data_IF_486190048138
#
_entry.id   IF_486190048138
#
_cell.length_a   1.000
_cell.length_b   1.000
_cell.length_c   1.000
_cell.angle_alpha   90.00
_cell.angle_beta   90.00
_cell.angle_gamma   90.00
#
_symmetry.space_group_name_H-M   'P 1'
#
loop_
_entity.id
_entity.type
_entity.pdbx_description
1 polymer ?
#
# COMPACT_ATOMS: atom_id res chain seq x y z
N UNK A 1 -6.20 -40.25 13.75
CA UNK A 1 -5.87 -38.94 12.50
C UNK A 1 -4.78 -38.15 13.23
N UNK A 2 -3.81 -38.17 12.87
CA UNK A 2 -2.83 -37.09 13.48
C UNK A 2 -3.05 -35.58 13.22
N UNK A 3 -4.25 -34.62 13.22
CA UNK A 3 -4.22 -33.77 12.86
C UNK A 3 -5.58 -32.53 13.62
N UNK A 4 -5.01 -31.52 13.97
CA UNK A 4 -6.09 -30.88 14.51
C UNK A 4 -6.35 -29.40 14.04
N UNK A 5 -7.64 -28.95 14.07
CA UNK A 5 -7.87 -27.58 13.98
C UNK A 5 -6.77 -26.45 13.84
N UNK A 6 -6.02 -26.84 15.17
CA UNK A 6 -5.14 -26.14 16.09
C UNK A 6 -3.66 -25.80 15.08
N UNK A 7 -3.46 -26.61 14.48
CA UNK A 7 -2.25 -26.61 13.70
C UNK A 7 -3.08 -26.16 11.68
N UNK A 8 -3.63 -27.26 11.85
CA UNK A 8 -4.43 -27.07 10.13
C UNK A 8 -4.80 -25.44 9.81
N UNK A 9 -5.45 -24.77 10.53
CA UNK A 9 -6.09 -23.31 10.41
C UNK A 9 -5.33 -22.49 9.94
N UNK A 10 -4.19 -22.08 10.86
CA UNK A 10 -3.19 -21.53 11.01
C UNK A 10 -2.74 -21.32 9.89
N UNK A 11 -1.65 -23.09 9.80
CA UNK A 11 -1.31 -23.16 8.47
C UNK A 11 -2.08 -22.59 7.19
N UNK A 12 -3.17 -23.07 7.12
CA UNK A 12 -4.30 -22.61 5.76
C UNK A 12 -4.17 -21.40 5.74
N UNK A 13 -4.52 -20.22 6.99
CA UNK A 13 -4.52 -18.72 7.08
C UNK A 13 -3.19 -18.52 6.46
N UNK A 14 -1.82 -18.67 6.36
CA UNK A 14 -0.77 -18.42 5.79
C UNK A 14 -0.59 -18.50 4.09
N UNK A 15 -0.87 -19.88 4.13
CA UNK A 15 -1.12 -20.27 2.91
C UNK A 15 -2.01 -19.48 1.63
N UNK A 16 -3.37 -18.85 2.68
CA UNK A 16 -4.60 -18.21 2.02
C UNK A 16 -3.70 -16.73 1.89
N UNK A 17 -3.01 -16.04 2.58
CA UNK A 17 -2.31 -14.76 2.87
C UNK A 17 -1.13 -14.55 1.66
N UNK A 18 -0.48 -16.05 1.08
CA UNK A 18 0.87 -15.90 0.22
C UNK A 18 -0.29 -16.35 -1.00
N UNK A 19 -1.91 -16.80 -1.11
CA UNK A 19 -1.94 -16.92 -2.69
C UNK A 19 -2.84 -14.99 -2.83
N UNK A 20 -3.00 -14.43 -1.88
CA UNK A 20 -3.60 -13.00 -2.24
C UNK A 20 -3.03 -12.49 -2.43
N UNK A 21 -1.98 -12.48 -1.59
CA UNK A 21 -0.55 -11.41 -1.53
C UNK A 21 0.14 -11.36 -3.02
N UNK A 22 -0.34 -12.49 -3.79
CA UNK A 22 0.30 -12.65 -5.39
C UNK A 22 -0.15 -11.51 -6.40
N UNK A 23 -1.83 -11.44 -6.26
CA UNK A 23 -2.24 -9.79 -7.31
C UNK A 23 -1.73 -9.25 -7.12
N UNK A 24 -1.61 -9.04 -5.43
CA UNK A 24 -1.40 -7.58 -4.56
C UNK A 24 -0.06 -7.08 -5.37
N UNK A 25 0.63 -7.90 -5.52
CA UNK A 25 2.41 -7.64 -5.74
C UNK A 25 2.53 -6.85 -7.41
N UNK A 26 1.35 -7.81 -7.61
CA UNK A 26 1.71 -7.90 -9.42
C UNK A 26 0.77 -6.41 -9.78
N UNK A 27 -0.33 -5.58 -9.37
CA UNK A 27 -0.73 -5.18 -9.18
C UNK A 27 0.16 -3.55 -8.51
N UNK A 28 0.75 -3.89 -7.99
CA UNK A 28 1.79 -2.79 -7.29
C UNK A 28 2.88 -2.69 -8.33
N UNK A 29 3.70 -3.64 -8.60
CA UNK A 29 4.40 -3.78 -9.85
C UNK A 29 3.69 -2.39 -11.12
N UNK A 30 2.08 -2.84 -11.59
CA UNK A 30 2.08 -2.12 -12.80
C UNK A 30 1.72 -1.02 -12.48
N UNK A 31 0.97 -0.52 -11.34
CA UNK A 31 1.20 0.93 -10.81
C UNK A 31 2.55 1.65 -10.65
N UNK A 32 3.38 1.22 -10.01
CA UNK A 32 5.01 1.42 -10.21
C UNK A 32 5.62 1.65 -11.46
N UNK A 33 4.97 0.82 -12.86
CA UNK A 33 5.74 0.88 -14.50
C UNK A 33 4.65 2.44 -15.03
N UNK A 34 3.58 2.15 -14.23
CA UNK A 34 2.33 3.56 -15.13
C UNK A 34 2.72 4.80 -14.23
N UNK A 35 3.46 5.34 -13.12
CA UNK A 35 3.50 5.99 -12.50
C UNK A 35 4.93 6.34 -13.19
N UNK A 36 6.02 5.81 -13.37
CA UNK A 36 7.15 5.45 -13.93
C UNK A 36 6.98 6.09 -15.49
N UNK A 37 6.29 5.78 -16.28
CA UNK A 37 5.81 5.89 -17.55
C UNK A 37 4.73 7.72 -17.21
N UNK A 38 4.75 8.11 -16.66
CA UNK A 38 3.97 9.60 -16.07
C UNK A 38 5.16 10.67 -15.54
N UNK A 39 6.19 10.00 -14.99
CA UNK A 39 7.11 10.77 -14.46
C UNK A 39 7.88 10.94 -15.93
N UNK A 40 8.24 10.31 -16.60
CA UNK A 40 8.83 10.42 -18.05
C UNK A 40 7.97 11.59 -19.21
N UNK A 41 7.07 11.51 -18.83
CA UNK A 41 5.77 12.12 -20.05
C UNK A 41 5.90 13.59 -19.38
N UNK A 42 5.80 14.04 -18.47
CA UNK A 42 5.89 15.25 -17.81
C UNK A 42 7.59 15.83 -16.91
N UNK A 43 8.47 15.24 -17.50
CA UNK A 43 9.48 15.41 -17.48
C UNK A 43 10.07 16.95 -17.77
N UNK A 44 9.36 17.16 -19.10
CA UNK A 44 9.52 18.71 -19.19
C UNK A 44 8.50 19.58 -18.81
N UNK A 45 8.10 19.47 -17.82
CA UNK A 45 6.73 20.39 -17.42
C UNK A 45 7.03 20.57 -15.99
N UNK A 46 7.33 22.27 -16.13
CA UNK A 46 7.91 22.96 -14.90
C UNK A 46 6.72 23.56 -14.11
N UNK A 47 6.64 23.21 -12.75
CA UNK A 47 5.66 23.96 -11.65
C UNK A 47 6.41 24.27 -10.70
N UNK A 48 5.82 25.01 -10.04
CA UNK A 48 6.04 25.15 -8.26
C UNK A 48 6.24 23.89 -7.36
N UNK A 49 7.06 23.73 -6.74
CA UNK A 49 7.15 22.75 -5.81
C UNK A 49 6.37 23.71 -4.07
N UNK A 50 5.90 23.04 -3.77
CA UNK A 50 5.32 23.41 -2.38
C UNK A 50 5.59 22.67 -1.05
N UNK A 51 5.96 23.19 0.10
CA UNK A 51 5.86 22.49 1.21
C UNK A 51 4.75 23.59 2.21
N UNK A 52 4.31 22.57 3.39
CA UNK A 52 3.32 22.97 3.80
C UNK A 52 2.08 23.64 3.10
N UNK A 53 1.93 23.18 1.90
CA UNK A 53 1.18 23.70 0.89
C UNK A 53 1.09 25.70 0.50
N UNK A 54 2.60 26.30 0.84
CA UNK A 54 3.36 27.23 0.80
C UNK A 54 4.44 26.86 -0.70
N UNK A 55 4.39 28.09 -1.42
CA UNK A 55 5.12 27.87 -2.25
C UNK A 55 6.81 28.11 -2.02
N UNK A 56 7.87 26.86 -2.68
CA UNK A 56 8.58 26.59 -2.50
C UNK A 56 9.97 27.37 -3.33
N UNK A 57 10.08 26.37 -4.18
CA UNK A 57 11.41 26.05 -5.51
C UNK A 57 10.47 25.55 -6.30
N UNK A 58 10.91 25.88 -8.04
CA UNK A 58 10.47 25.60 -9.34
C UNK A 58 11.19 23.92 -9.10
N UNK A 59 10.15 23.06 -9.86
CA UNK A 59 10.40 21.36 -9.73
C UNK A 59 9.42 21.22 -11.53
N UNK A 60 9.98 19.92 -11.31
CA UNK A 60 9.83 19.14 -12.50
C UNK A 60 8.26 18.41 -11.86
N UNK A 61 7.45 18.36 -12.46
CA UNK A 61 5.97 17.26 -12.57
C UNK A 61 6.32 15.82 -12.53
N UNK A 62 7.44 15.70 -13.25
CA UNK A 62 8.00 13.84 -12.82
C UNK A 62 8.52 13.68 -12.20
N UNK A 63 9.07 14.59 -11.60
CA UNK A 63 9.77 14.48 -10.04
C UNK A 63 8.88 13.55 -9.00
N UNK A 64 7.98 14.47 -9.43
CA UNK A 64 6.22 14.28 -8.51
C UNK A 64 6.14 13.19 -8.73
N UNK A 65 5.66 12.29 -10.36
CA UNK A 65 5.79 10.87 -10.02
C UNK A 65 6.30 9.94 -9.99
N UNK A 66 7.86 10.48 -10.48
CA UNK A 66 9.09 9.45 -9.77
C UNK A 66 9.12 9.29 -8.39
N UNK A 67 8.75 10.18 -7.50
CA UNK A 67 8.37 10.12 -6.02
C UNK A 67 7.53 8.91 -5.94
N UNK A 68 6.18 9.09 -6.32
CA UNK A 68 5.96 8.23 -6.23
C UNK A 68 6.02 6.70 -6.52
N UNK A 69 6.58 6.31 -7.70
CA UNK A 69 6.78 5.40 -8.16
C UNK A 69 7.64 4.83 -7.22
N UNK A 70 9.02 5.69 -6.59
CA UNK A 70 10.09 5.23 -5.72
C UNK A 70 9.53 4.51 -4.17
N UNK A 71 8.05 5.14 -4.25
CA UNK A 71 7.42 4.88 -2.58
C UNK A 71 6.26 3.32 -2.57
N UNK A 72 5.62 3.55 -4.46
CA UNK A 72 4.94 2.10 -4.40
C UNK A 72 6.14 0.81 -4.48
N UNK A 73 7.61 1.13 -5.02
CA UNK A 73 8.62 0.02 -4.88
C UNK A 73 9.06 -0.18 -3.37
N UNK A 74 9.33 0.79 -2.54
CA UNK A 74 9.43 0.90 -1.36
C UNK A 74 8.31 -0.48 -1.10
N UNK A 75 6.99 0.01 -0.75
CA UNK A 75 6.13 -0.75 -0.27
C UNK A 75 5.54 -2.11 -0.89
N UNK A 76 5.88 -2.35 -2.03
CA UNK A 76 6.09 -3.94 -2.84
C UNK A 76 7.61 -4.70 -2.45
N UNK A 77 8.17 -4.09 -1.90
CA UNK A 77 9.49 -4.85 -1.25
C UNK A 77 8.90 -5.21 -0.02
N UNK A 78 8.46 -3.99 1.08
CA UNK A 78 7.85 -4.48 2.35
C UNK A 78 7.04 -5.92 2.23
N UNK A 79 6.09 -5.39 1.63
CA UNK A 79 4.95 -6.45 1.82
C UNK A 79 5.51 -8.41 0.73
N UNK A 80 6.74 -7.64 0.11
CA UNK A 80 7.19 -9.13 -0.69
C UNK A 80 8.10 -9.57 0.18
N UNK A 81 8.84 -9.29 1.87
CA UNK A 81 9.43 -8.85 2.60
C UNK A 81 8.81 -10.04 3.28
N UNK A 82 7.80 -9.32 4.15
CA UNK A 82 7.04 -9.99 4.98
C UNK A 82 5.93 -11.14 4.37
N UNK A 83 6.10 -11.49 3.66
CA UNK A 83 5.76 -12.93 3.25
C UNK A 83 6.17 -13.82 3.66
N UNK A 84 7.60 -13.92 4.57
CA UNK A 84 8.44 -15.02 4.87
C UNK A 84 8.25 -15.30 5.78
N UNK A 85 7.29 -14.57 6.99
CA UNK A 85 6.84 -14.77 7.85
C UNK A 85 5.92 -16.12 7.52
N UNK A 86 4.59 -16.15 6.49
CA UNK A 86 4.25 -17.20 6.28
C UNK A 86 4.29 -18.45 5.56
N UNK A 87 6.13 -18.63 5.37
CA UNK A 87 6.47 -19.65 5.31
C UNK A 87 6.76 -20.80 6.28
N UNK A 88 7.04 -20.40 7.57
CA UNK A 88 7.14 -20.96 8.89
C UNK A 88 5.60 -21.45 9.20
N UNK A 89 5.55 -23.06 9.17
CA UNK A 89 4.09 -23.32 10.11
C UNK A 89 4.30 -24.41 10.78
N UNK A 90 3.16 -24.26 11.43
CA UNK A 90 2.99 -25.50 12.80
C UNK A 90 2.07 -26.38 12.83
N UNK A 91 2.14 -27.00 11.44
CA UNK A 91 1.63 -27.86 10.79
C UNK A 91 2.40 -29.35 11.37
N UNK A 92 1.74 -30.52 12.31
CA UNK A 92 2.20 -31.60 12.73
C UNK A 92 2.49 -30.81 14.13
N UNK A 93 1.93 -30.18 14.54
CA UNK A 93 2.08 -29.38 16.46
C UNK A 93 1.13 -30.34 17.25
N UNK A 94 0.03 -30.49 16.43
CA UNK A 94 -1.49 -30.92 16.96
C UNK A 94 -2.12 -29.65 17.68
N UNK A 95 -2.40 -30.43 18.56
CA UNK A 95 -3.55 -29.53 20.06
C UNK A 95 -2.98 -28.33 20.71
N UNK A 96 -1.41 -28.28 20.89
CA UNK A 96 -0.98 -27.41 21.60
C UNK A 96 0.70 -27.11 20.88
N UNK A 97 0.89 -27.88 20.11
CA UNK A 97 2.41 -28.04 19.70
C UNK A 97 3.10 -28.89 19.77
N UNK A 98 2.44 -29.93 20.87
CA UNK A 98 3.32 -31.32 21.85
C UNK A 98 3.63 -32.81 20.70
N UNK A 99 2.70 -32.65 19.24
CA UNK A 99 2.78 -33.31 18.16
C UNK A 99 2.13 -34.99 18.82
N UNK A 100 1.86 -34.74 19.94
CA UNK A 100 1.24 -35.66 20.87
C UNK A 100 0.18 -36.93 20.02
N UNK A 101 0.67 -38.40 19.75
CA UNK A 101 0.04 -39.11 19.41
C UNK A 101 -0.17 -39.05 17.51
N UNK A 102 1.42 -38.84 17.03
CA UNK A 102 1.45 -38.36 15.68
C UNK A 102 2.68 -39.18 15.63
N UNK A 103 2.61 -40.24 14.30
CA UNK A 103 4.07 -41.34 13.97
C UNK A 103 5.06 -40.30 13.48
N UNK A 104 6.11 -40.83 13.82
CA UNK A 104 7.60 -40.11 13.56
C UNK A 104 7.00 -39.78 11.67
N UNK A 105 6.35 -40.52 10.78
CA UNK A 105 6.24 -40.71 9.40
C UNK A 105 5.67 -39.63 9.09
N UNK A 106 4.51 -39.24 9.91
CA UNK A 106 3.66 -38.30 9.53
C UNK A 106 4.71 -37.08 9.71
N UNK A 107 5.13 -36.63 11.27
CA UNK A 107 5.52 -35.27 11.81
C UNK A 107 6.63 -34.66 10.67
N UNK A 108 7.74 -36.19 10.12
CA UNK A 108 8.49 -35.71 9.50
C UNK A 108 8.24 -34.95 8.11
N UNK A 109 7.41 -36.10 7.40
CA UNK A 109 6.75 -35.53 5.86
C UNK A 109 5.59 -34.84 5.66
N UNK A 110 4.92 -34.42 6.52
CA UNK A 110 3.79 -33.60 6.41
C UNK A 110 3.91 -32.12 5.54
N UNK A 111 5.14 -31.41 6.48
CA UNK A 111 5.43 -29.97 5.92
C UNK A 111 5.99 -30.16 4.10
N UNK A 112 7.28 -30.95 4.53
CA UNK A 112 7.84 -31.30 2.71
C UNK A 112 6.59 -31.23 2.12
N UNK A 113 5.64 -32.25 2.02
CA UNK A 113 4.60 -32.71 1.28
C UNK A 113 3.65 -31.71 1.09
N UNK A 114 3.17 -30.77 1.78
CA UNK A 114 2.43 -30.08 1.85
C UNK A 114 3.84 -28.35 0.78
N UNK A 115 4.54 -28.52 1.44
CA UNK A 115 5.74 -27.71 0.37
C UNK A 115 5.20 -27.86 -1.40
N UNK A 116 5.77 -28.97 -1.88
CA UNK A 116 5.78 -29.64 -2.43
C UNK A 116 4.35 -29.86 -3.26
N UNK A 117 2.80 -29.76 -2.67
CA UNK A 117 1.87 -29.58 -3.08
C UNK A 117 2.07 -28.16 -3.73
N UNK A 118 1.76 -27.25 -3.03
CA UNK A 118 1.82 -25.84 -3.00
C UNK A 118 2.74 -25.03 -3.76
N UNK A 119 4.22 -25.58 -4.11
CA UNK A 119 4.87 -24.64 -4.25
C UNK A 119 5.81 -23.36 -3.62
N UNK A 120 4.99 -23.84 -2.31
CA UNK A 120 5.84 -22.73 -1.61
C UNK A 120 6.98 -23.11 -0.72
N UNK A 121 7.97 -22.31 -0.26
CA UNK A 121 8.99 -22.76 0.42
C UNK A 121 8.72 -23.22 1.90
N UNK A 122 8.24 -23.62 2.36
CA UNK A 122 7.12 -23.99 3.45
C UNK A 122 8.62 -24.86 4.42
N UNK A 123 8.45 -24.48 6.16
CA UNK A 123 9.28 -24.78 6.85
C UNK A 123 8.35 -25.51 8.27
N UNK A 124 8.54 -26.09 8.93
CA UNK A 124 8.21 -26.58 9.97
C UNK A 124 8.27 -25.29 11.35
N UNK A 125 7.96 -25.04 12.29
CA UNK A 125 8.39 -23.90 13.25
C UNK A 125 9.69 -25.07 14.10
N UNK A 126 10.77 -24.38 14.50
CA UNK A 126 11.40 -24.72 15.49
C UNK A 126 10.92 -25.23 16.51
N UNK A 127 10.09 -24.64 16.66
CA UNK A 127 8.93 -24.53 18.64
C UNK A 127 7.61 -24.43 17.52
N UNK A 128 7.70 -26.01 18.46
CA UNK A 128 5.40 -25.80 17.53
C UNK A 128 5.13 -25.32 18.71
N UNK A 129 5.36 -25.37 19.84
CA UNK A 129 4.23 -24.41 21.30
C UNK A 129 4.07 -22.77 20.69
N UNK A 130 5.17 -21.93 20.25
CA UNK A 130 5.35 -20.60 20.51
C UNK A 130 4.37 -20.35 18.65
N UNK A 131 4.83 -21.05 17.81
CA UNK A 131 4.36 -21.27 16.41
C UNK A 131 2.41 -21.15 16.80
N UNK A 132 2.12 -22.28 17.46
CA UNK A 132 0.84 -22.64 17.68
C UNK A 132 -0.34 -21.83 18.93
N UNK A 133 0.43 -20.74 19.50
CA UNK A 133 0.37 -19.93 20.82
C UNK A 133 0.60 -18.65 19.73
N UNK A 134 1.54 -18.17 19.05
CA UNK A 134 1.39 -16.91 18.57
C UNK A 134 1.31 -16.34 17.07
N UNK A 135 0.65 -15.19 17.02
CA UNK A 135 0.00 -14.88 15.48
C UNK A 135 0.60 -13.55 14.71
N UNK A 136 1.94 -13.49 15.41
CA UNK A 136 2.92 -11.89 14.79
C UNK A 136 3.43 -11.84 13.46
N UNK A 137 3.64 -13.00 12.85
CA UNK A 137 3.56 -13.20 11.71
C UNK A 137 2.65 -12.36 10.50
N UNK A 138 1.46 -13.04 11.15
CA UNK A 138 0.11 -11.89 10.44
C UNK A 138 -0.52 -10.67 10.80
N UNK A 139 0.66 -10.55 12.29
CA UNK A 139 0.69 -8.58 12.09
C UNK A 139 1.30 -8.20 11.34
N UNK A 140 3.11 -8.66 11.18
CA UNK A 140 3.85 -7.84 9.99
C UNK A 140 3.18 -7.89 9.08
N UNK A 141 2.84 -8.90 8.28
CA UNK A 141 2.22 -8.69 7.20
C UNK A 141 1.14 -7.79 6.94
N UNK A 142 0.22 -7.56 8.36
CA UNK A 142 -0.95 -6.53 8.39
C UNK A 142 -0.78 -5.38 8.18
N UNK A 143 0.92 -5.21 8.93
CA UNK A 143 1.94 -3.53 9.04
C UNK A 143 2.14 -3.30 7.86
N UNK A 144 2.73 -4.34 7.31
CA UNK A 144 3.09 -3.81 5.63
C UNK A 144 2.12 -3.38 4.90
N UNK A 145 1.23 -4.42 4.78
CA UNK A 145 -0.20 -3.93 4.01
C UNK A 145 -0.77 -2.58 4.12
N UNK A 146 -1.11 -2.16 5.66
CA UNK A 146 -1.43 -1.33 5.97
C UNK A 146 -0.39 0.23 5.79
N UNK A 147 0.81 -0.41 6.13
CA UNK A 147 1.87 1.27 5.51
C UNK A 147 2.04 1.19 4.13
N UNK A 148 1.46 0.52 2.65
CA UNK A 148 1.07 0.46 1.62
C UNK A 148 0.09 1.53 1.67
N UNK A 149 -0.97 0.69 2.15
CA UNK A 149 -2.71 1.45 2.04
C UNK A 149 -2.59 3.21 2.82
N UNK A 150 -1.71 3.76 3.25
CA UNK A 150 -1.22 4.98 4.24
C UNK A 150 -0.50 5.56 3.10
N UNK A 151 0.54 4.98 2.56
CA UNK A 151 1.28 5.91 1.48
C UNK A 151 0.07 6.17 -0.09
N UNK A 152 -0.63 5.06 -0.31
CA UNK A 152 -1.31 5.60 -1.51
C UNK A 152 -2.56 6.24 -1.07
N UNK A 153 -3.01 6.45 -0.01
CA UNK A 153 -3.80 7.48 0.36
C UNK A 153 -3.26 8.86 0.68
N UNK A 154 -2.19 9.41 0.89
CA UNK A 154 -1.08 10.27 0.92
C UNK A 154 -0.94 10.68 -0.88
N UNK A 155 -0.86 9.86 -1.57
CA UNK A 155 -0.66 9.82 -3.09
C UNK A 155 -2.04 10.68 -3.71
N UNK A 156 -3.14 9.41 -3.34
CA UNK A 156 -4.65 10.12 -3.66
C UNK A 156 -5.10 11.65 -3.18
N UNK A 157 -4.54 12.11 -2.49
CA UNK A 157 -4.95 13.20 -1.31
C UNK A 157 -3.99 14.32 -2.67
N UNK A 158 -2.82 14.27 -3.06
CA UNK A 158 -2.00 15.17 -3.58
C UNK A 158 -2.19 15.12 -4.94
N UNK A 159 -2.97 13.82 -5.56
CA UNK A 159 -3.41 13.87 -6.96
C UNK A 159 -4.77 14.75 -6.79
N UNK A 160 -5.77 14.83 -5.63
CA UNK A 160 -6.90 15.35 -5.25
C UNK A 160 -6.44 16.89 -5.76
N UNK A 161 -5.43 16.84 -4.73
CA UNK A 161 -5.47 19.01 -4.49
C UNK A 161 -4.84 19.42 -5.95
N UNK A 162 -3.81 18.46 -6.79
CA UNK A 162 -3.54 19.07 -7.85
C UNK A 162 -4.28 19.06 -9.26
N UNK A 163 -5.37 18.36 -8.74
CA UNK A 163 -6.55 18.58 -9.93
C UNK A 163 -7.68 19.10 -9.28
N UNK A 164 -7.54 20.10 -8.10
CA UNK A 164 -8.42 21.10 -7.57
C UNK A 164 -8.82 22.02 -8.42
N UNK A 165 -10.21 22.45 -8.43
CA UNK A 165 -10.52 24.06 -9.07
C UNK A 165 -11.70 23.15 -10.26
N UNK A 166 -11.15 23.27 -11.39
CA UNK A 166 -9.88 23.43 -12.09
C UNK A 166 -9.31 25.06 -12.28
N UNK A 167 -10.47 26.11 -12.41
CA UNK A 167 -10.16 27.48 -12.25
C UNK A 167 -9.69 27.99 -11.28
N UNK A 168 -10.33 27.81 -10.04
CA UNK A 168 -10.08 28.55 -8.75
C UNK A 168 -9.15 27.76 -7.68
N UNK A 169 -8.72 26.56 -8.56
CA UNK A 169 -7.72 25.75 -7.33
C UNK A 169 -6.68 25.63 -8.12
N UNK A 170 -5.63 24.52 -7.69
CA UNK A 170 -4.36 24.31 -7.99
C UNK A 170 -4.45 24.18 -9.97
N UNK A 171 -5.34 23.30 -10.25
CA UNK A 171 -5.45 22.60 -11.28
C UNK A 171 -4.19 22.15 -12.46
N UNK A 172 -2.90 21.82 -11.79
CA UNK A 172 -1.96 21.56 -12.64
C UNK A 172 -1.88 20.36 -13.04
N UNK A 173 -2.76 19.76 -12.76
CA UNK A 173 -2.91 17.90 -13.96
C UNK A 173 -4.69 18.05 -13.79
N UNK A 174 -5.28 17.11 -14.81
CA UNK A 174 -6.15 16.42 -14.90
C UNK A 174 -6.56 15.14 -14.67
N UNK A 175 -7.64 14.69 -14.09
CA UNK A 175 -8.29 13.52 -13.64
C UNK A 175 -9.02 12.97 -14.54
N UNK A 176 -9.24 11.59 -15.03
CA UNK A 176 -10.11 11.18 -16.36
C UNK A 176 -11.26 11.40 -15.07
N UNK A 177 -12.85 11.99 -16.05
CA UNK A 177 -13.57 12.30 -15.40
C UNK A 177 -14.56 9.95 -15.24
N UNK A 178 -14.71 10.03 -13.87
CA UNK A 178 -14.99 8.62 -13.89
C UNK A 178 -16.98 8.66 -13.20
N UNK A 179 -17.38 9.75 -12.98
CA UNK A 179 -18.98 9.85 -12.73
C UNK A 179 -19.30 11.00 -13.36
N UNK A 180 -20.66 11.14 -13.38
CA UNK A 180 -21.23 12.39 -13.81
C UNK A 180 -21.40 13.48 -12.77
N UNK A 181 -21.36 14.51 -13.43
CA UNK A 181 -21.04 15.52 -12.53
C UNK A 181 -22.38 15.81 -12.05
N UNK A 182 -22.61 17.06 -11.06
CA UNK A 182 -23.69 17.22 -10.27
C UNK A 182 -24.65 17.83 -10.97
N UNK A 183 -26.15 17.57 -10.78
CA UNK A 183 -27.26 17.80 -11.78
C UNK A 183 -27.21 19.89 -11.65
N UNK A 184 -26.77 20.10 -10.63
CA UNK A 184 -27.14 21.63 -10.56
C UNK A 184 -25.97 22.56 -10.64
N UNK A 185 -24.40 21.60 -10.72
CA UNK A 185 -23.24 22.51 -10.96
C UNK A 185 -22.82 22.01 -12.08
N UNK A 186 -23.05 22.62 -13.00
CA UNK A 186 -22.31 21.88 -14.58
C UNK A 186 -21.01 22.03 -14.46
N UNK A 187 -20.18 21.36 -15.55
CA UNK A 187 -18.90 20.94 -15.22
C UNK A 187 -18.24 20.38 -14.62
N UNK A 188 -18.94 19.90 -12.95
CA UNK A 188 -18.18 19.91 -11.62
C UNK A 188 -17.86 18.40 -11.67
N UNK A 189 -17.04 17.69 -11.79
CA UNK A 189 -16.24 16.69 -12.02
C UNK A 189 -15.52 15.84 -10.16
N UNK A 190 -15.79 15.50 -9.97
CA UNK A 190 -15.08 14.64 -8.70
C UNK A 190 -14.22 14.01 -8.30
N UNK A 191 -13.18 13.88 -8.12
CA UNK A 191 -12.03 12.83 -7.96
C UNK A 191 -11.99 11.69 -7.31
N UNK A 192 -13.40 11.03 -7.59
CA UNK A 192 -14.09 9.36 -7.25
C UNK A 192 -13.44 8.32 -7.05
N UNK A 193 -12.32 8.01 -8.16
CA UNK A 193 -10.96 7.08 -7.91
C UNK A 193 -10.26 7.15 -7.12
N UNK A 194 -9.51 8.77 -6.54
CA UNK A 194 -8.40 8.75 -5.91
C UNK A 194 -9.47 8.66 -4.17
N UNK A 195 -10.44 9.15 -4.06
CA UNK A 195 -11.52 8.76 -2.87
C UNK A 195 -11.64 7.82 -2.59
N UNK A 196 -11.90 6.94 -3.36
CA UNK A 196 -12.54 5.22 -3.18
C UNK A 196 -11.23 4.53 -2.24
N UNK A 197 -9.90 4.90 -3.27
CA UNK A 197 -8.61 4.47 -2.46
C UNK A 197 -8.00 4.99 -1.05
N UNK A 198 -8.60 6.50 -0.44
CA UNK A 198 -8.85 6.58 0.35
C UNK A 198 -9.49 6.24 1.59
N UNK A 199 -10.76 5.79 1.25
CA UNK A 199 -11.56 5.17 2.13
C UNK A 199 -11.16 3.74 1.91
N UNK A 200 -10.84 2.82 1.34
CA UNK A 200 -10.36 1.80 1.70
C UNK A 200 -8.79 1.77 2.38
N UNK A 201 -8.12 2.45 2.09
CA UNK A 201 -7.15 2.82 3.22
C UNK A 201 -7.47 2.91 4.42
N UNK A 202 -8.65 3.51 4.89
CA UNK A 202 -8.69 4.04 6.26
C UNK A 202 -9.44 2.55 6.45
N UNK A 203 -10.32 1.58 6.00
CA UNK A 203 -10.52 0.04 6.10
C UNK A 203 -9.54 -0.42 6.67
N UNK A 204 -8.53 -0.41 5.67
CA UNK A 204 -7.48 -1.00 5.92
C UNK A 204 -6.86 -0.90 7.30
N UNK A 205 -6.23 0.28 8.09
CA UNK A 205 -5.96 0.77 9.17
C UNK A 205 -6.99 0.33 10.15
N UNK A 206 -8.38 0.33 10.22
CA UNK A 206 -8.97 -0.19 11.18
C UNK A 206 -9.06 -1.42 11.36
N UNK A 207 -9.17 -2.76 9.82
CA UNK A 207 -8.71 -4.11 10.11
C UNK A 207 -7.17 -3.80 10.68
N UNK A 208 -6.09 -3.59 10.44
CA UNK A 208 -4.92 -3.84 11.29
C UNK A 208 -5.01 -3.41 12.59
N UNK A 209 -5.70 -2.70 13.28
CA UNK A 209 -5.74 -2.53 14.89
C UNK A 209 -6.92 -3.53 14.98
N UNK A 210 -7.64 -4.50 14.74
CA UNK A 210 -8.45 -5.85 15.12
C UNK A 210 -7.60 -6.87 15.14
N UNK A 211 -6.96 -6.59 13.96
CA UNK A 211 -5.77 -7.88 13.65
C UNK A 211 -4.72 -7.55 14.84
N UNK A 212 -4.37 -6.57 15.70
CA UNK A 212 -3.50 -6.85 16.12
C UNK A 212 -4.19 -7.14 17.63
N UNK A 213 -5.23 -6.81 17.87
CA UNK A 213 -6.17 -6.83 18.77
C UNK A 213 -6.24 -8.72 19.16
N UNK A 214 -6.88 -8.72 17.99
CA UNK A 214 -6.74 -10.31 18.00
C UNK A 214 -5.57 -11.29 18.23
N UNK A 215 -4.22 -10.88 17.89
CA UNK A 215 -3.38 -11.38 17.83
C UNK A 215 -2.78 -11.17 19.68
N UNK A 216 -3.50 -9.97 20.16
CA UNK A 216 -2.56 -10.09 21.47
C UNK A 216 -3.30 -11.07 22.26
N UNK A 217 -4.69 -11.27 21.91
CA UNK A 217 -6.19 -11.38 22.88
C UNK A 217 -5.33 -13.35 23.25
N UNK A 218 -4.88 -14.32 22.40
CA UNK A 218 -4.59 -15.46 22.84
C UNK A 218 -4.01 -15.51 24.37
N UNK A 219 -4.59 -16.89 24.74
CA UNK A 219 -4.23 -17.11 26.04
C UNK A 219 -3.71 -18.58 25.88
N UNK A 220 -2.20 -18.70 26.79
CA UNK A 220 -1.61 -19.66 26.54
C UNK A 220 -1.25 -20.70 25.91
N UNK A 221 -1.34 -21.53 25.34
CA UNK A 221 -1.28 -22.50 24.29
C UNK A 221 -2.00 -22.50 22.90
N UNK A 222 -2.69 -21.53 22.81
CA UNK A 222 -3.62 -21.30 21.85
C UNK A 222 -4.07 -19.95 21.69
N UNK A 223 -4.25 -19.03 20.36
CA UNK A 223 -5.04 -18.12 19.87
C UNK A 223 -6.31 -18.90 19.17
N UNK A 224 -7.39 -18.17 19.56
CA UNK A 224 -8.71 -18.60 19.49
C UNK A 224 -9.61 -17.50 18.66
N UNK A 225 -8.88 -16.40 18.19
CA UNK A 225 -9.09 -15.27 17.81
C UNK A 225 -8.83 -14.78 16.29
N UNK A 226 -8.23 -16.43 16.03
CA UNK A 226 -7.74 -16.42 14.16
C UNK A 226 -9.27 -16.04 13.26
N UNK A 227 -10.21 -16.33 13.50
CA UNK A 227 -11.54 -16.25 12.57
C UNK A 227 -11.68 -14.63 12.26
N UNK A 228 -11.56 -13.69 13.39
CA UNK A 228 -11.67 -12.70 13.08
C UNK A 228 -10.17 -11.66 12.82
N UNK A 229 -8.99 -12.35 12.62
CA UNK A 229 -8.09 -12.03 12.77
C UNK A 229 -8.01 -12.31 10.74
N UNK A 230 -8.36 -13.63 10.10
CA UNK A 230 -8.28 -13.63 8.86
C UNK A 230 -9.34 -13.24 7.68
N UNK A 231 -10.49 -12.75 8.38
CA UNK A 231 -11.37 -12.49 7.98
C UNK A 231 -10.90 -11.20 7.79
N UNK A 232 -10.09 -10.05 8.74
CA UNK A 232 -9.59 -8.82 8.56
C UNK A 232 -8.93 -8.33 7.66
N UNK A 233 -7.66 -9.63 7.51
CA UNK A 233 -6.31 -9.68 6.86
C UNK A 233 -6.37 -9.80 5.35
N UNK A 234 -7.87 -11.03 4.90
CA UNK A 234 -8.12 -11.29 4.01
C UNK A 234 -8.77 -10.29 3.02
N UNK A 235 -9.56 -9.78 3.59
CA UNK A 235 -10.92 -8.54 3.13
C UNK A 235 -9.85 -7.25 3.09
N UNK A 236 -8.75 -7.04 3.53
CA UNK A 236 -7.87 -5.94 3.63
C UNK A 236 -7.07 -5.90 2.30
N UNK A 237 -6.49 -7.19 1.88
CA UNK A 237 -5.71 -7.73 1.04
C UNK A 237 -6.25 -7.51 -0.44
N UNK A 238 -7.90 -7.88 -0.36
CA UNK A 238 -8.54 -7.76 -1.44
C UNK A 238 -8.37 -6.94 -2.44
N UNK A 239 -9.62 -5.89 -0.88
CA UNK A 239 -9.91 -4.49 -1.30
C UNK A 239 -9.17 -3.72 -1.82
N UNK A 240 -8.16 -3.98 -0.95
CA UNK A 240 -6.11 -2.92 -1.71
C UNK A 240 -6.27 -3.01 -3.01
N UNK A 241 -5.85 -4.49 -2.89
CA UNK A 241 -5.56 -5.10 -4.90
C UNK A 241 -6.50 -4.74 -5.56
N UNK A 242 -7.84 -4.66 -5.27
CA UNK A 242 -9.39 -3.87 -6.10
C UNK A 242 -8.82 -2.24 -6.37
N UNK A 243 -8.57 -1.86 -5.03
CA UNK A 243 -8.29 -0.46 -5.20
C UNK A 243 -7.43 0.05 -5.98
N UNK A 244 -6.14 -0.73 -5.58
CA UNK A 244 -4.98 -0.49 -6.64
C UNK A 244 -5.21 -0.54 -8.43
N UNK A 245 -5.60 -1.55 -8.40
CA UNK A 245 -6.21 -1.79 -10.24
C UNK A 245 -6.96 -0.40 -10.47
N UNK A 246 -8.63 -0.44 -9.60
CA UNK A 246 -8.91 0.81 -10.19
C UNK A 246 -8.01 2.20 -10.29
N UNK A 247 -7.75 2.50 -9.57
CA UNK A 247 -6.94 3.66 -9.40
C UNK A 247 -5.49 3.80 -10.81
N UNK A 248 -5.28 2.43 -11.36
CA UNK A 248 -4.62 2.52 -12.29
C UNK A 248 -5.36 2.59 -13.74
N UNK A 249 -6.39 1.75 -13.93
CA UNK A 249 -7.31 2.03 -15.14
C UNK A 249 -8.02 3.03 -15.24
N UNK A 250 -8.46 3.57 -13.54
CA UNK A 250 -9.39 4.34 -13.97
C UNK A 250 -8.92 5.97 -13.62
N UNK A 251 -7.44 6.18 -13.35
CA UNK A 251 -7.06 7.20 -12.98
C UNK A 251 -5.85 7.68 -13.76
N UNK A 252 -5.05 6.67 -12.75
CA UNK A 252 -3.40 6.85 -13.62
C UNK A 252 -2.79 7.02 -14.98
N UNK A 253 -3.58 6.05 -15.61
CA UNK A 253 -3.11 5.95 -16.83
C UNK A 253 -3.75 7.15 -17.81
N UNK A 254 -5.08 7.68 -17.40
CA UNK A 254 -5.50 9.06 -18.10
C UNK A 254 -5.43 10.47 -17.55
N UNK A 255 -4.29 10.70 -16.41
CA UNK A 255 -3.83 11.75 -15.91
C UNK A 255 -3.21 12.45 -17.27
N UNK A 256 -3.27 14.02 -17.32
CA UNK A 256 -2.57 14.72 -18.02
C UNK A 256 -2.12 16.00 -17.84
N UNK A 257 -0.89 16.47 -18.13
CA UNK A 257 -0.03 17.67 -17.18
C UNK A 257 -1.13 19.07 -17.80
N UNK A 258 -1.50 20.00 -16.90
CA UNK A 258 -1.66 21.74 -17.43
C UNK A 258 -0.59 22.50 -18.03
N UNK A 259 0.24 22.34 -18.14
CA UNK A 259 1.26 23.09 -18.79
C UNK A 259 1.83 24.54 -18.95
N UNK A 260 0.77 24.98 -19.71
CA UNK A 260 0.30 26.26 -19.42
C UNK A 260 -0.15 26.74 -17.87
N UNK A 261 -0.88 26.52 -17.02
CA UNK A 261 -0.95 26.59 -15.66
C UNK A 261 0.13 25.89 -14.92
N UNK A 262 0.62 25.25 -14.85
CA UNK A 262 1.86 24.77 -13.94
C UNK A 262 3.05 26.30 -14.07
N UNK A 263 2.84 26.59 -15.34
CA UNK A 263 4.02 27.86 -15.40
C UNK A 263 3.50 28.93 -15.45
N UNK A 264 2.11 29.42 -15.05
CA UNK A 264 1.54 30.79 -14.78
C UNK A 264 2.06 30.68 -13.37
N UNK A 265 1.05 29.37 -12.48
CA UNK A 265 1.59 29.58 -11.09
C UNK A 265 3.11 29.71 -10.25
N UNK A 266 4.20 28.86 -11.43
CA UNK A 266 5.57 29.21 -11.15
C UNK A 266 5.77 30.70 -11.20
N UNK A 267 5.48 31.42 -12.55
CA UNK A 267 5.74 32.50 -12.64
C UNK A 267 5.09 33.95 -12.12
N UNK A 268 4.21 33.70 -11.36
CA UNK A 268 3.60 33.95 -10.45
C UNK A 268 4.32 34.17 -8.86
N UNK A 269 4.88 32.91 -8.90
CA UNK A 269 5.31 33.39 -7.24
C UNK A 269 7.22 33.72 -7.25
N UNK A 270 6.79 34.33 -5.89
CA UNK A 270 8.42 34.55 -5.55
C UNK A 270 9.47 33.81 -5.52
N UNK A 271 9.27 32.38 -5.24
CA UNK A 271 9.91 31.21 -5.14
C UNK A 271 10.90 31.13 -6.18
N UNK A 272 10.68 32.13 -7.53
CA UNK A 272 11.32 31.60 -8.51
C UNK A 272 12.94 32.40 -8.48
N UNK A 273 13.17 33.31 -7.34
CA UNK A 273 14.29 34.23 -6.96
C UNK A 273 14.98 33.26 -6.07
N UNK A 274 14.62 32.07 -6.05
CA UNK A 274 15.46 30.82 -5.16
C UNK A 274 16.75 30.48 -6.14
N UNK A 275 15.74 30.50 -7.31
CA UNK A 275 16.94 29.70 -8.27
C UNK A 275 18.51 30.69 -8.53
N UNK A 276 18.42 32.19 -8.00
CA UNK A 276 19.04 32.84 -8.09
C UNK A 276 20.50 32.90 -6.87
N UNK A 277 19.78 31.97 -5.85
CA UNK A 277 20.69 31.96 -4.50
C UNK A 277 22.20 31.97 -4.68
N UNK A 278 22.53 31.06 -5.82
CA UNK A 278 23.97 30.42 -5.94
C UNK A 278 24.66 31.95 -6.40
N UNK A 279 23.98 32.68 -7.30
CA UNK A 279 24.35 33.82 -8.24
C UNK A 279 24.23 35.41 -7.24
N UNK A 280 23.11 35.00 -5.86
CA UNK A 280 23.03 36.37 -5.67
C UNK A 280 23.02 36.51 -4.28
N UNK A 281 23.82 36.74 -3.15
CA UNK A 281 23.41 36.61 -1.81
C UNK A 281 22.15 36.89 -1.56
N UNK A 282 21.87 36.20 -0.26
CA UNK A 282 20.27 35.76 0.56
C UNK A 282 20.01 37.30 0.69
N UNK A 283 20.96 38.62 1.04
CA UNK A 283 20.76 39.80 1.35
C UNK A 283 20.29 40.61 0.05
N UNK A 284 20.50 40.01 -1.15
CA UNK A 284 19.76 40.64 -2.09
C UNK A 284 18.49 40.39 -2.36
N UNK A 285 18.10 39.49 -2.05
CA UNK A 285 16.95 38.38 -2.50
C UNK A 285 15.66 38.81 -1.22
N UNK A 286 16.30 39.37 0.07
CA UNK A 286 15.07 39.03 1.11
C UNK A 286 15.15 40.75 1.79
N UNK A 287 15.48 41.64 1.12
CA UNK A 287 15.17 43.31 1.32
C UNK A 287 13.72 43.51 1.19
N UNK A 288 13.09 43.63 2.12
CA UNK A 288 11.40 43.72 2.05
C UNK A 288 11.30 45.26 1.71
N UNK A 289 10.91 45.40 0.19
CA UNK A 289 9.62 46.70 -0.53
C UNK A 289 8.95 47.34 0.05
#
# INVERSE_FOLDING_TARGET
MAQSTNDVIPTAGKLTVLDLLKPLLIELDRLKRELAIKATAFDDVIKMGRTQLQDAVPMRLGQTFHAYASMVERDRKRIADSCKEMYTVNLGGTAIGSAINVSDAYFYNVVPCLARITGYPLSQAADLFDATENLDGFVAVSGAVKTCAVNLSKMCNDLRLLSSGPRTGLGEINLPAKQNGSSIMQGKVNPVIPEVVTQVAFLVVGHDTTITMAAEAGQMELNAFEPVLFYNLFESIQTLEGAVKTLIDNCIVGITANRDRCKTLMESSAGIATALCPYLSLIHISEPT
#
